data_IF_708751716086
#
_entry.id   IF_708751716086
#
_cell.length_a   1.000
_cell.length_b   1.000
_cell.length_c   1.000
_cell.angle_alpha   90.00
_cell.angle_beta   90.00
_cell.angle_gamma   90.00
#
_symmetry.space_group_name_H-M   'P 1'
#
loop_
_entity.id
_entity.type
_entity.pdbx_description
1 polymer ?
#
# COMPACT_ATOMS: atom_id res chain seq x y z
N UNK A 1 11.81 5.19 27.37
CA UNK A 1 12.22 6.37 26.45
C UNK A 1 13.86 5.71 25.39
N UNK A 2 12.80 5.05 24.36
CA UNK A 2 14.05 4.79 23.14
C UNK A 2 14.52 6.56 22.50
N UNK A 3 15.21 7.22 23.12
CA UNK A 3 16.14 7.92 22.31
C UNK A 3 16.72 7.90 20.83
N UNK A 4 16.74 7.64 20.01
CA UNK A 4 16.89 7.31 18.82
C UNK A 4 18.80 7.77 18.70
N UNK A 5 20.01 7.12 18.94
CA UNK A 5 21.14 7.49 19.10
C UNK A 5 21.67 8.04 18.09
N UNK A 6 20.86 8.83 17.09
CA UNK A 6 21.44 9.68 15.73
C UNK A 6 20.68 11.00 16.60
N UNK A 7 21.32 11.97 16.13
CA UNK A 7 21.56 13.80 16.12
C UNK A 7 21.97 14.01 14.90
N UNK A 8 21.12 15.18 14.13
CA UNK A 8 21.20 15.98 12.95
C UNK A 8 21.60 17.41 13.47
N UNK A 9 22.75 18.07 12.58
CA UNK A 9 22.70 19.09 12.74
C UNK A 9 22.73 20.11 11.26
N UNK A 10 23.55 21.25 11.60
CA UNK A 10 23.92 21.70 10.23
C UNK A 10 25.14 21.11 9.44
N UNK A 11 25.22 20.65 8.39
CA UNK A 11 26.43 19.90 8.07
C UNK A 11 27.28 19.11 8.45
N UNK A 12 26.28 18.36 9.93
CA UNK A 12 27.07 17.35 10.42
C UNK A 12 25.83 16.65 11.03
N UNK A 13 25.99 15.02 11.04
CA UNK A 13 25.21 13.97 11.81
C UNK A 13 26.32 13.17 12.65
N UNK A 14 25.80 12.56 13.79
CA UNK A 14 26.47 12.33 14.97
C UNK A 14 25.03 10.61 14.81
N UNK A 15 25.72 9.67 14.62
CA UNK A 15 25.54 8.36 14.83
C UNK A 15 26.10 7.72 16.05
N UNK A 16 25.38 6.41 16.94
CA UNK A 16 25.87 5.33 17.16
C UNK A 16 27.46 4.67 16.45
N UNK A 17 28.22 4.13 17.28
CA UNK A 17 29.32 3.48 16.59
C UNK A 17 28.54 2.02 15.89
N UNK A 18 27.62 1.50 16.59
CA UNK A 18 26.96 0.52 15.68
C UNK A 18 26.79 0.41 14.31
N UNK A 19 26.62 1.55 13.55
CA UNK A 19 26.55 1.62 12.44
C UNK A 19 27.69 1.01 11.56
N UNK A 20 28.97 0.82 12.27
CA UNK A 20 30.34 0.74 11.90
C UNK A 20 30.15 -0.33 11.15
N UNK A 21 30.54 -1.09 10.20
CA UNK A 21 30.44 -2.38 9.51
C UNK A 21 32.00 -2.43 8.95
N UNK A 22 32.80 -3.66 8.66
CA UNK A 22 33.87 -4.06 8.17
C UNK A 22 33.09 -4.39 6.68
N UNK A 23 33.86 -4.78 5.55
CA UNK A 23 33.32 -4.33 4.09
C UNK A 23 32.98 -6.16 4.17
N UNK A 24 33.34 -7.22 4.81
CA UNK A 24 32.57 -8.10 4.39
C UNK A 24 31.10 -8.53 5.28
N UNK A 25 30.54 -7.46 5.93
CA UNK A 25 29.04 -7.47 6.54
C UNK A 25 28.60 -7.27 5.68
N UNK A 26 27.79 -7.95 4.78
CA UNK A 26 27.19 -7.60 3.57
C UNK A 26 25.36 -6.90 4.37
N UNK A 27 24.95 -7.56 5.11
CA UNK A 27 23.68 -7.04 5.88
C UNK A 27 23.57 -5.91 6.19
N UNK A 28 24.53 -5.46 7.15
CA UNK A 28 24.51 -3.99 7.78
C UNK A 28 24.90 -3.35 6.84
N UNK A 29 25.78 -3.20 5.88
CA UNK A 29 26.51 -2.20 4.86
C UNK A 29 25.02 -1.64 4.38
N UNK A 30 23.62 -2.38 3.88
CA UNK A 30 22.30 -1.97 3.59
C UNK A 30 21.66 -1.29 4.54
N UNK A 31 21.51 -1.28 5.55
CA UNK A 31 21.07 -0.53 6.75
C UNK A 31 22.11 0.60 7.12
N UNK A 32 22.88 0.77 6.76
CA UNK A 32 24.10 1.37 7.13
C UNK A 32 23.84 3.11 6.00
N UNK A 33 24.07 2.74 4.88
CA UNK A 33 23.71 3.51 3.94
C UNK A 33 22.40 4.26 4.04
N UNK A 34 20.84 2.90 3.91
CA UNK A 34 20.08 3.79 4.24
C UNK A 34 19.87 4.74 5.15
N UNK A 35 20.46 4.62 6.27
CA UNK A 35 20.32 5.77 7.68
C UNK A 35 21.05 6.99 6.99
N UNK A 36 22.44 6.29 6.77
CA UNK A 36 22.72 7.94 6.05
C UNK A 36 22.70 8.85 5.01
N UNK A 37 21.57 7.99 4.07
CA UNK A 37 20.96 8.44 3.33
C UNK A 37 19.38 9.61 3.84
N UNK A 38 19.24 9.22 4.57
CA UNK A 38 18.19 9.36 5.29
C UNK A 38 18.77 10.25 6.42
N UNK A 39 20.05 10.36 7.08
CA UNK A 39 20.17 11.81 7.95
C UNK A 39 20.84 12.43 6.81
N UNK A 40 21.20 12.83 5.49
CA UNK A 40 21.54 13.68 4.72
C UNK A 40 20.31 14.18 4.51
N UNK A 41 19.29 13.29 3.93
CA UNK A 41 17.85 14.33 3.68
C UNK A 41 17.51 14.96 4.88
N UNK A 42 17.23 14.76 5.88
CA UNK A 42 16.90 15.49 7.28
C UNK A 42 18.02 16.49 7.31
N UNK A 43 18.99 17.09 7.18
CA UNK A 43 19.73 18.03 6.68
C UNK A 43 19.12 18.92 5.84
N UNK A 44 18.69 18.83 4.98
CA UNK A 44 17.46 19.51 3.93
C UNK A 44 16.19 19.93 4.52
N UNK A 45 15.83 19.19 5.16
CA UNK A 45 14.11 18.60 5.77
C UNK A 45 14.03 18.02 7.11
N UNK A 46 14.13 19.16 8.02
CA UNK A 46 14.62 18.87 9.43
C UNK A 46 15.84 20.05 10.15
N UNK A 47 16.65 20.34 9.35
CA UNK A 47 17.44 21.51 9.73
C UNK A 47 17.63 22.65 8.71
N UNK A 48 17.77 22.20 7.60
CA UNK A 48 17.85 23.61 6.47
C UNK A 48 16.67 24.42 5.74
N UNK A 49 15.56 23.58 6.14
CA UNK A 49 13.83 24.27 6.06
C UNK A 49 13.33 23.20 7.41
N UNK A 50 12.73 24.13 8.63
CA UNK A 50 11.76 23.40 9.53
C UNK A 50 10.90 23.91 9.53
N UNK A 51 10.28 23.15 10.46
CA UNK A 51 8.73 23.16 10.72
C UNK A 51 7.69 24.76 10.92
N UNK A 52 7.06 24.73 10.25
CA UNK A 52 6.32 26.35 10.96
C UNK A 52 5.49 26.00 12.54
N UNK A 53 4.88 24.81 12.67
CA UNK A 53 4.14 24.17 13.67
C UNK A 53 4.78 23.11 13.76
N UNK A 54 4.66 22.80 15.15
CA UNK A 54 5.04 21.22 15.56
C UNK A 54 4.43 20.42 15.09
N UNK A 55 2.95 20.58 14.73
CA UNK A 55 1.45 19.34 13.87
C UNK A 55 2.82 19.35 12.67
N UNK A 56 3.36 20.52 11.95
CA UNK A 56 3.84 20.07 10.60
C UNK A 56 5.30 19.32 10.67
N UNK A 57 5.67 19.00 11.57
CA UNK A 57 7.18 18.17 11.78
C UNK A 57 6.95 16.80 10.91
N UNK A 58 5.83 15.81 10.80
CA UNK A 58 5.64 15.16 10.05
C UNK A 58 6.03 15.37 8.11
N UNK A 59 5.70 16.42 7.67
CA UNK A 59 6.10 16.78 6.63
C UNK A 59 7.36 16.74 6.42
N UNK A 60 8.36 17.59 6.98
CA UNK A 60 9.81 16.90 6.90
C UNK A 60 10.33 15.91 6.94
N UNK A 61 9.94 15.22 8.31
CA UNK A 61 10.50 13.54 8.44
C UNK A 61 9.77 12.69 6.96
N UNK A 62 8.29 13.01 6.52
CA UNK A 62 8.40 12.45 5.34
C UNK A 62 9.08 12.77 4.33
N UNK A 63 8.94 13.90 3.98
CA UNK A 63 10.37 14.30 2.85
C UNK A 63 11.54 13.80 2.96
N UNK A 64 12.46 13.83 4.03
CA UNK A 64 13.18 12.87 4.24
C UNK A 64 13.23 11.71 3.90
N UNK A 65 12.21 11.06 4.77
CA UNK A 65 11.91 9.38 3.75
C UNK A 65 11.44 9.22 2.45
N UNK A 66 11.27 10.19 1.69
CA UNK A 66 10.89 9.83 0.82
C UNK A 66 12.18 10.12 -0.03
N UNK A 67 12.55 10.77 0.10
CA UNK A 67 14.07 10.97 -1.00
C UNK A 67 14.97 9.51 -0.01
N UNK A 68 15.44 9.26 0.76
CA UNK A 68 15.57 7.99 1.36
C UNK A 68 14.89 7.08 0.28
N UNK A 69 13.27 6.95 -0.13
CA UNK A 69 13.16 5.92 -0.74
C UNK A 69 13.56 6.13 -2.28
N UNK A 70 13.76 7.12 -2.75
CA UNK A 70 14.48 7.40 -4.13
C UNK A 70 16.07 6.96 -4.23
N UNK A 71 16.74 7.04 -2.95
CA UNK A 71 17.99 6.72 -3.21
C UNK A 71 17.93 4.98 -2.98
N UNK A 72 16.99 4.34 -2.22
CA UNK A 72 16.48 3.02 -2.33
C UNK A 72 16.18 2.44 -3.31
N UNK A 73 15.36 2.98 -4.39
CA UNK A 73 15.01 2.48 -5.75
C UNK A 73 16.18 2.60 -6.60
N UNK A 74 16.82 3.93 -6.73
CA UNK A 74 18.07 4.16 -7.59
C UNK A 74 19.26 3.00 -7.39
N UNK A 75 19.55 3.08 -5.73
CA UNK A 75 20.59 1.92 -5.40
C UNK A 75 20.83 0.52 -5.63
N UNK A 76 19.91 0.53 -4.78
CA UNK A 76 19.28 -1.10 -4.24
C UNK A 76 17.97 -1.61 -5.49
N UNK A 77 17.71 -1.26 -5.74
CA UNK A 77 16.88 -1.50 -6.79
C UNK A 77 15.19 -1.66 -7.04
N UNK A 78 14.36 -1.24 -7.18
CA UNK A 78 13.11 -1.06 -7.87
C UNK A 78 12.10 -2.34 -6.87
N UNK A 79 12.96 -3.82 -6.70
CA UNK A 79 12.37 -4.45 -6.02
C UNK A 79 12.60 -4.31 -4.34
N UNK A 80 13.17 -4.25 -3.96
CA UNK A 80 14.09 -3.78 -2.84
C UNK A 80 12.72 -2.62 -2.47
N UNK A 81 12.79 -1.18 -2.56
CA UNK A 81 12.07 -0.11 -2.67
C UNK A 81 10.34 -0.80 -2.32
N UNK A 82 10.24 -1.65 -3.41
CA UNK A 82 8.38 -2.26 -3.24
C UNK A 82 8.58 -2.77 -1.95
N UNK A 83 9.82 -4.14 -1.32
CA UNK A 83 9.91 -4.37 -0.12
C UNK A 83 8.97 -4.19 1.06
N UNK A 84 10.61 -2.79 0.79
CA UNK A 84 10.53 -2.51 1.87
C UNK A 84 8.90 -1.09 2.67
N UNK A 85 8.46 -0.82 1.17
CA UNK A 85 6.97 -0.44 1.02
C UNK A 85 6.07 -1.09 1.61
N UNK A 86 5.69 -2.24 0.69
CA UNK A 86 4.89 -3.25 1.63
C UNK A 86 4.97 -3.27 3.20
N UNK A 87 6.51 -3.88 3.36
CA UNK A 87 6.61 -4.04 5.54
C UNK A 87 6.26 -2.37 5.86
N UNK A 88 6.36 -1.59 5.30
CA UNK A 88 5.52 -0.10 5.93
C UNK A 88 4.30 0.07 5.78
N UNK A 89 3.74 -0.58 4.75
CA UNK A 89 2.39 -0.59 4.65
C UNK A 89 1.45 -1.31 5.54
N UNK A 90 2.06 -2.59 6.03
CA UNK A 90 1.69 -3.43 6.65
C UNK A 90 1.68 -3.05 8.07
N UNK A 91 2.90 -2.77 8.62
CA UNK A 91 3.16 -2.13 9.75
C UNK A 91 1.87 -0.83 10.04
N UNK A 92 1.69 -0.02 8.94
CA UNK A 92 1.00 1.08 9.20
C UNK A 92 -0.45 1.00 9.25
N UNK A 93 -0.81 -0.02 8.74
CA UNK A 93 -2.06 -0.38 8.77
C UNK A 93 -2.43 -1.11 10.00
N UNK A 94 -1.66 -1.99 10.63
CA UNK A 94 -2.02 -2.65 12.10
C UNK A 94 -1.65 -1.58 12.86
N UNK A 95 -0.66 -0.69 12.81
CA UNK A 95 -0.34 -0.13 14.17
C UNK A 95 -1.76 1.52 14.17
N UNK A 96 -1.70 1.63 12.77
CA UNK A 96 -2.75 3.46 12.50
C UNK A 96 -4.25 3.08 12.88
N UNK A 97 -4.26 2.90 14.47
CA UNK A 97 -5.76 2.69 14.98
C UNK A 97 -6.14 3.81 15.02
N UNK A 98 -5.82 4.73 16.36
CA UNK A 98 -5.78 5.53 17.14
C UNK A 98 -5.70 7.13 16.95
N UNK A 99 -5.71 7.85 17.59
CA UNK A 99 -5.35 9.37 17.13
C UNK A 99 -4.20 9.57 17.42
N UNK A 100 -3.88 9.57 18.68
CA UNK A 100 -2.56 9.41 18.50
C UNK A 100 -1.12 9.02 17.36
N UNK A 101 -1.42 8.31 16.04
CA UNK A 101 -0.69 8.12 15.03
C UNK A 101 -1.21 9.16 14.03
N UNK A 102 -1.90 10.01 13.83
CA UNK A 102 -2.38 10.93 13.11
C UNK A 102 -1.22 12.37 13.21
N UNK A 103 -0.89 12.45 11.62
CA UNK A 103 0.15 13.17 11.63
C UNK A 103 0.08 14.61 11.85
N UNK A 104 -1.43 15.92 11.63
CA UNK A 104 -1.06 17.03 11.81
C UNK A 104 -2.20 17.47 12.73
N UNK A 105 -3.09 16.34 13.85
CA UNK A 105 -3.46 16.61 14.51
C UNK A 105 -2.89 16.80 15.67
N UNK A 106 -3.91 17.97 16.62
CA UNK A 106 -3.39 18.45 17.89
C UNK A 106 -3.85 16.93 18.75
N UNK A 107 -5.02 16.40 18.79
CA UNK A 107 -5.70 15.43 18.81
C UNK A 107 -4.65 14.34 19.88
N UNK A 108 -3.62 14.28 18.66
CA UNK A 108 -2.31 13.02 18.57
C UNK A 108 -1.54 13.69 19.70
N UNK A 109 -1.21 15.06 20.02
CA UNK A 109 -0.61 15.65 20.93
C UNK A 109 -1.26 15.53 22.34
N UNK A 110 -2.32 15.75 22.21
CA UNK A 110 -3.33 15.64 23.83
C UNK A 110 -3.74 14.13 23.81
N UNK A 111 -3.78 13.26 23.39
CA UNK A 111 -3.68 11.69 23.71
C UNK A 111 -2.49 10.91 24.55
N UNK A 112 -1.14 11.73 23.87
CA UNK A 112 0.10 11.29 24.03
C UNK A 112 0.79 12.12 24.91
N UNK A 113 0.19 13.36 25.58
CA UNK A 113 1.19 14.68 26.01
C UNK A 113 2.25 15.04 25.05
N UNK A 114 2.56 15.39 24.43
CA UNK A 114 3.56 15.63 23.43
C UNK A 114 4.37 14.81 23.07
N UNK A 115 4.00 13.37 23.50
CA UNK A 115 4.92 12.05 23.12
C UNK A 115 4.82 11.36 21.89
N UNK A 116 3.87 12.06 21.09
CA UNK A 116 3.42 11.55 19.66
C UNK A 116 4.81 10.84 18.80
N UNK A 117 5.91 11.68 19.08
CA UNK A 117 7.02 11.79 18.19
C UNK A 117 8.15 10.61 18.39
N UNK A 118 7.70 9.71 19.72
CA UNK A 118 8.45 9.01 20.41
C UNK A 118 8.37 7.40 19.72
N UNK A 119 9.07 6.39 20.08
CA UNK A 119 8.88 5.52 20.40
C UNK A 119 8.41 4.54 19.18
N UNK A 120 7.65 3.59 19.35
CA UNK A 120 6.95 2.92 18.21
C UNK A 120 5.76 3.89 17.61
N UNK A 121 5.33 4.96 18.04
CA UNK A 121 4.17 5.84 17.51
C UNK A 121 4.83 7.14 16.86
N UNK A 122 6.14 7.56 17.25
CA UNK A 122 7.14 8.15 16.29
C UNK A 122 7.38 7.49 14.66
N UNK A 123 7.99 6.31 14.69
CA UNK A 123 7.80 4.97 13.87
C UNK A 123 6.74 5.11 12.74
N UNK A 124 5.57 5.11 13.92
CA UNK A 124 4.10 4.77 12.67
C UNK A 124 4.28 5.42 12.11
N UNK A 125 4.25 7.21 12.74
CA UNK A 125 3.77 8.21 12.18
C UNK A 125 5.07 8.59 10.91
N UNK A 126 6.53 8.08 11.39
CA UNK A 126 7.10 8.19 10.31
C UNK A 126 6.71 7.73 9.01
N UNK A 127 6.63 6.50 9.07
CA UNK A 127 5.98 5.97 8.16
C UNK A 127 5.07 6.13 7.22
N UNK A 128 3.62 6.35 7.73
CA UNK A 128 3.00 7.13 7.66
C UNK A 128 3.15 8.22 6.69
N UNK A 129 4.00 9.03 7.06
CA UNK A 129 4.23 10.43 6.42
C UNK A 129 4.63 10.41 5.23
N UNK A 130 5.63 8.66 4.72
CA UNK A 130 6.06 8.83 3.65
C UNK A 130 5.13 8.29 2.53
N UNK A 131 4.27 7.62 2.86
CA UNK A 131 3.42 6.31 2.25
C UNK A 131 2.25 7.93 1.63
N UNK A 132 2.36 8.71 2.75
CA UNK A 132 1.40 9.75 1.88
C UNK A 132 1.78 10.96 1.05
N UNK A 133 2.90 11.02 1.48
CA UNK A 133 3.75 11.85 0.28
C UNK A 133 4.17 11.03 -1.04
N UNK A 134 4.30 9.61 -1.10
CA UNK A 134 4.19 8.66 -2.47
C UNK A 134 3.10 8.30 -2.67
N UNK A 135 1.94 8.98 -1.82
CA UNK A 135 0.40 8.81 -2.80
C UNK A 135 0.42 10.61 -3.31
N UNK A 136 0.72 11.62 -2.66
CA UNK A 136 0.68 12.89 -3.35
C UNK A 136 1.24 12.86 -4.45
N UNK A 137 2.78 12.33 -4.42
CA UNK A 137 3.78 12.45 -6.03
C UNK A 137 3.22 11.35 -7.16
N UNK A 138 2.22 10.48 -6.69
CA UNK A 138 1.64 9.55 -7.77
C UNK A 138 0.77 10.25 -8.43
N UNK A 139 -0.23 11.08 -7.51
CA UNK A 139 -1.37 11.27 -8.12
C UNK A 139 -0.85 12.97 -9.10
N UNK A 140 0.37 13.84 -8.74
CA UNK A 140 0.67 14.91 -9.04
C UNK A 140 1.93 14.58 -10.13
N UNK A 141 2.57 13.29 -10.34
CA UNK A 141 3.88 12.96 -11.23
C UNK A 141 4.95 13.39 -10.74
N UNK A 142 5.66 12.80 -10.98
CA UNK A 142 7.48 13.31 -10.34
C UNK A 142 8.15 14.57 -10.94
N UNK A 143 7.63 14.90 -11.84
CA UNK A 143 8.35 16.31 -12.11
C UNK A 143 7.46 17.32 -11.52
N UNK A 144 6.16 17.38 -11.54
CA UNK A 144 5.28 18.40 -10.23
C UNK A 144 6.01 18.03 -9.12
N UNK A 145 5.93 16.77 -8.60
CA UNK A 145 6.69 16.84 -7.05
C UNK A 145 8.19 17.19 -7.10
N UNK A 146 8.70 17.20 -7.82
CA UNK A 146 10.09 17.47 -8.01
C UNK A 146 10.49 18.99 -7.98
N UNK A 147 9.34 20.02 -8.71
CA UNK A 147 9.35 21.30 -8.68
C UNK A 147 9.16 21.86 -7.77
N UNK A 148 8.02 21.11 -6.58
CA UNK A 148 7.53 21.34 -5.37
C UNK A 148 8.59 21.48 -4.77
N UNK A 149 9.84 20.21 -4.45
CA UNK A 149 10.55 20.22 -3.61
C UNK A 149 12.21 21.09 -4.27
N UNK A 150 11.98 21.84 -5.27
CA UNK A 150 12.73 22.82 -5.88
C UNK A 150 12.04 23.98 -5.17
N UNK A 151 11.26 24.20 -5.14
CA UNK A 151 10.56 26.05 -5.02
C UNK A 151 10.69 25.35 -3.07
N UNK A 152 10.34 24.89 -2.49
CA UNK A 152 10.44 24.39 -0.76
C UNK A 152 12.41 24.92 -0.35
N UNK A 153 12.86 24.17 -1.48
CA UNK A 153 14.50 24.34 -1.42
C UNK A 153 15.62 25.36 -1.35
N UNK A 154 14.41 26.26 -2.36
CA UNK A 154 15.29 27.39 -3.37
C UNK A 154 15.98 28.77 -2.22
N UNK A 155 17.12 28.98 -2.55
CA UNK A 155 17.67 29.91 -1.69
C UNK A 155 16.87 31.47 -1.69
N UNK A 156 16.25 31.62 -2.78
CA UNK A 156 15.25 33.13 -2.53
C UNK A 156 14.09 32.71 -1.72
N UNK A 157 14.07 31.91 -1.41
CA UNK A 157 12.74 31.19 -0.41
C UNK A 157 13.32 32.28 0.53
N UNK A 158 12.53 33.27 0.64
CA UNK A 158 12.84 34.70 2.15
C UNK A 158 12.31 33.95 3.48
N UNK A 159 10.96 32.56 4.02
CA UNK A 159 10.73 31.82 5.12
C UNK A 159 11.48 30.75 4.56
N UNK A 160 12.59 30.09 5.63
CA UNK A 160 13.34 28.92 6.12
C UNK A 160 12.15 27.71 6.61
N UNK A 161 10.87 28.39 7.10
CA UNK A 161 9.99 27.29 7.58
C UNK A 161 8.82 26.98 6.31
N UNK A 162 8.18 25.70 6.46
CA UNK A 162 7.47 24.93 5.79
C UNK A 162 5.99 23.90 6.75
N UNK A 163 4.97 24.33 6.16
CA UNK A 163 3.69 24.20 6.54
C UNK A 163 3.09 23.49 5.91
N UNK A 164 2.00 22.66 6.83
CA UNK A 164 0.94 21.72 5.22
C UNK A 164 0.19 22.48 5.10
N UNK A 165 -0.13 23.75 5.59
CA UNK A 165 -1.08 24.67 4.56
C UNK A 165 -0.38 25.40 3.37
N UNK A 166 0.70 25.45 3.57
CA UNK A 166 1.68 25.88 2.32
C UNK A 166 2.03 24.56 1.27
N UNK A 167 2.25 23.59 1.73
CA UNK A 167 2.39 22.58 0.81
C UNK A 167 1.66 22.23 0.43
N UNK A 168 -0.06 22.38 0.54
CA UNK A 168 -1.16 21.85 0.24
C UNK A 168 -1.39 22.99 -1.10
N UNK A 169 -1.16 24.01 -0.48
CA UNK A 169 -0.95 25.30 -1.87
C UNK A 169 0.04 25.03 -2.85
N UNK A 170 0.88 24.52 -2.58
CA UNK A 170 2.16 24.37 -3.76
C UNK A 170 1.75 22.90 -4.54
N UNK A 171 1.21 22.00 -3.66
CA UNK A 171 0.59 20.68 -4.40
C UNK A 171 -0.76 20.97 -5.57
N UNK A 172 -1.49 22.22 -4.92
CA UNK A 172 -2.79 22.65 -5.86
C UNK A 172 -2.23 23.43 -6.88
N UNK A 173 -1.21 24.26 -6.81
CA UNK A 173 -0.66 25.37 -7.60
C UNK A 173 -0.05 24.26 -9.15
N UNK A 174 1.26 23.35 -8.35
CA UNK A 174 2.27 23.39 -9.35
C UNK A 174 2.16 21.98 -8.88
N UNK A 175 1.59 21.45 -8.30
CA UNK A 175 0.69 20.01 -8.68
C UNK A 175 0.14 20.04 -9.58
N UNK A 176 -1.49 20.50 -9.98
CA UNK A 176 -2.33 20.54 -10.70
C UNK A 176 -3.29 19.22 -9.75
N UNK A 177 -3.48 19.27 -8.15
CA UNK A 177 -3.97 18.55 -7.94
C UNK A 177 -5.28 19.45 -7.45
N UNK A 178 -6.79 18.66 -7.85
CA UNK A 178 -7.68 19.37 -7.88
C UNK A 178 -8.00 19.52 -6.34
N UNK A 179 -9.00 20.82 -6.23
CA UNK A 179 -8.98 21.30 -5.17
C UNK A 179 -9.98 20.33 -4.07
N UNK A 180 -11.44 19.60 -4.43
CA UNK A 180 -11.69 18.61 -3.95
C UNK A 180 -11.19 17.35 -3.55
N UNK A 181 -10.13 16.90 -4.41
CA UNK A 181 -9.10 15.78 -4.11
C UNK A 181 -8.47 16.28 -2.62
N UNK A 182 -7.91 17.34 -2.59
CA UNK A 182 -6.93 17.92 -1.14
C UNK A 182 -7.81 18.36 0.16
N UNK A 183 -9.20 18.86 -0.32
CA UNK A 183 -10.23 18.83 0.88
C UNK A 183 -10.27 17.54 1.63
N UNK A 184 -10.38 16.33 0.79
CA UNK A 184 -10.67 15.05 1.29
C UNK A 184 -9.45 14.68 1.68
N UNK A 185 -8.53 14.22 1.17
CA UNK A 185 -6.97 13.85 1.31
C UNK A 185 -6.44 14.38 2.62
N UNK A 186 -6.08 15.89 2.38
CA UNK A 186 -5.21 15.89 3.93
C UNK A 186 -6.35 15.82 5.45
N UNK A 187 -7.91 16.12 5.55
CA UNK A 187 -8.42 15.35 6.80
C UNK A 187 -8.09 14.08 6.95
N UNK A 188 -8.30 13.25 5.79
CA UNK A 188 -8.77 11.87 5.98
C UNK A 188 -6.87 11.11 6.32
N UNK A 189 -5.97 11.76 6.14
CA UNK A 189 -4.81 10.87 6.25
C UNK A 189 -3.23 11.96 6.63
N UNK A 190 -4.33 13.06 7.31
CA UNK A 190 -3.07 13.82 8.26
C UNK A 190 -3.80 14.40 8.94
N UNK A 191 -4.97 14.57 9.34
CA UNK A 191 -5.99 14.96 10.64
C UNK A 191 -6.06 13.83 11.05
N UNK A 192 -6.45 12.85 10.33
CA UNK A 192 -7.43 11.55 10.64
C UNK A 192 -6.26 10.25 11.16
N UNK A 193 -6.49 9.15 11.85
CA UNK A 193 -6.28 7.83 11.90
C UNK A 193 -6.83 7.07 11.10
N UNK A 194 -6.62 5.61 11.37
CA UNK A 194 -6.75 4.63 10.02
C UNK A 194 -6.41 4.11 8.74
N UNK A 195 -6.66 3.15 7.87
CA UNK A 195 -6.17 2.73 6.89
C UNK A 195 -7.73 1.92 5.93
N UNK A 196 -7.64 2.41 4.93
CA UNK A 196 -8.78 1.42 4.38
C UNK A 196 -8.33 -0.13 4.79
N UNK A 197 -9.39 -0.77 4.67
CA UNK A 197 -9.14 -1.93 4.40
C UNK A 197 -10.26 -2.83 3.60
N UNK A 198 -9.85 -3.26 2.67
CA UNK A 198 -10.86 -3.83 1.44
C UNK A 198 -11.00 -5.29 1.71
N UNK A 199 -11.79 -6.02 1.62
CA UNK A 199 -11.87 -7.08 1.03
C UNK A 199 -12.58 -7.11 -0.29
N UNK A 200 -11.62 -8.08 -1.05
CA UNK A 200 -12.47 -8.39 -2.34
C UNK A 200 -12.66 -9.65 -2.69
N UNK A 201 -13.85 -10.11 -3.93
CA UNK A 201 -13.78 -11.71 -4.38
C UNK A 201 -14.37 -11.20 -5.75
N UNK A 202 -13.98 -12.71 -6.31
CA UNK A 202 -13.90 -12.40 -7.92
C UNK A 202 -14.98 -13.96 -8.23
N UNK A 203 -15.91 -13.45 -9.17
CA UNK A 203 -16.57 -14.25 -9.95
C UNK A 203 -16.63 -14.21 -11.34
N UNK A 204 -16.62 -15.08 -12.26
CA UNK A 204 -16.51 -15.12 -13.93
C UNK A 204 -17.87 -15.46 -14.30
N UNK A 205 -18.31 -14.39 -14.74
CA UNK A 205 -19.58 -14.29 -15.60
C UNK A 205 -19.69 -14.83 -17.19
N UNK A 206 -19.66 -16.33 -17.37
CA UNK A 206 -19.30 -16.91 -18.82
C UNK A 206 -20.44 -16.32 -19.66
N UNK A 207 -21.43 -15.91 -19.53
CA UNK A 207 -21.98 -15.98 -20.66
C UNK A 207 -22.02 -14.47 -20.80
N UNK A 208 -21.90 -13.27 -20.15
CA UNK A 208 -21.93 -12.21 -20.14
C UNK A 208 -19.72 -11.81 -20.61
N UNK A 209 -19.21 -12.29 -20.59
CA UNK A 209 -17.57 -12.48 -20.78
C UNK A 209 -17.18 -11.16 -19.86
N UNK A 210 -17.45 -11.32 -18.72
CA UNK A 210 -16.90 -10.09 -17.67
C UNK A 210 -16.84 -10.92 -16.45
N UNK A 211 -15.64 -10.53 -15.60
CA UNK A 211 -15.38 -10.34 -13.88
C UNK A 211 -15.96 -9.55 -13.59
N UNK A 212 -16.84 -10.17 -12.43
CA UNK A 212 -17.48 -9.56 -11.43
C UNK A 212 -16.41 -9.42 -9.91
N UNK A 213 -16.29 -8.12 -9.98
CA UNK A 213 -15.00 -8.08 -8.53
C UNK A 213 -16.24 -7.77 -7.42
N UNK A 214 -16.79 -7.98 -6.61
CA UNK A 214 -17.09 -7.76 -5.22
C UNK A 214 -15.96 -7.02 -4.16
N UNK A 215 -16.74 -6.05 -3.89
CA UNK A 215 -15.63 -4.90 -3.18
C UNK A 215 -16.50 -4.93 -1.60
N UNK A 216 -15.80 -4.97 -0.58
CA UNK A 216 -15.86 -4.46 0.50
C UNK A 216 -15.03 -3.33 1.45
N UNK A 217 -15.56 -2.76 1.50
CA UNK A 217 -14.75 -1.41 2.60
C UNK A 217 -14.75 -0.89 3.61
N UNK A 218 -13.63 -1.13 4.34
CA UNK A 218 -13.79 -1.35 5.57
C UNK A 218 -12.59 0.17 6.29
N UNK A 219 -12.50 0.60 7.58
CA UNK A 219 -11.45 1.21 8.45
C UNK A 219 -10.61 0.31 9.38
N UNK A 220 -9.09 0.71 9.42
CA UNK A 220 -8.62 0.19 10.71
C UNK A 220 -8.71 0.81 12.13
N UNK A 221 -9.16 1.78 11.67
CA UNK A 221 -9.76 2.85 13.12
C UNK A 221 -10.35 2.27 13.77
N UNK A 222 -10.60 2.14 15.46
CA UNK A 222 -11.56 2.07 16.22
C UNK A 222 -12.75 3.18 16.30
N UNK A 223 -13.52 2.91 16.42
CA UNK A 223 -14.75 3.71 16.86
C UNK A 223 -14.45 3.83 18.05
N UNK A 224 -14.24 5.42 18.67
CA UNK A 224 -14.26 5.84 19.71
C UNK A 224 -15.10 5.54 21.11
N UNK A 225 -15.12 4.34 21.87
CA UNK A 225 -15.96 3.88 22.81
C UNK A 225 -16.35 5.28 23.77
N UNK A 226 -17.04 6.35 23.38
CA UNK A 226 -16.88 7.29 24.15
C UNK A 226 -18.23 8.56 23.92
N UNK A 227 -18.32 8.15 22.37
CA UNK A 227 -19.26 9.18 21.91
C UNK A 227 -20.67 8.07 22.19
N UNK A 228 -21.73 8.67 23.53
CA UNK A 228 -23.17 8.30 23.54
C UNK A 228 -23.65 8.58 22.30
N UNK A 229 -23.59 6.90 21.97
CA UNK A 229 -24.96 6.87 20.43
C UNK A 229 -26.53 6.94 21.01
N UNK A 230 -26.70 7.87 21.57
CA UNK A 230 -28.10 8.77 21.53
C UNK A 230 -28.45 9.95 20.87
N UNK A 231 -28.02 9.78 19.73
CA UNK A 231 -28.83 10.15 18.56
C UNK A 231 -28.86 8.88 17.48
N UNK A 232 -30.42 9.19 17.05
CA UNK A 232 -30.65 7.90 15.59
C UNK A 232 -29.74 7.16 15.32
N UNK A 233 -30.05 5.87 14.78
CA UNK A 233 -29.60 5.27 14.16
C UNK A 233 -29.95 5.56 13.08
N UNK A 234 -29.05 6.35 12.33
CA UNK A 234 -28.80 6.45 11.06
C UNK A 234 -27.25 5.95 11.36
N UNK A 235 -26.52 5.38 10.56
CA UNK A 235 -25.48 4.97 10.65
C UNK A 235 -24.89 5.89 10.02
N UNK A 236 -23.65 6.80 11.21
CA UNK A 236 -23.35 7.96 11.19
C UNK A 236 -21.98 8.08 9.61
N UNK A 237 -22.78 8.53 8.20
CA UNK A 237 -22.24 8.84 7.14
C UNK A 237 -21.35 9.55 7.46
N UNK A 238 -20.32 9.29 8.25
CA UNK A 238 -19.26 9.78 8.45
C UNK A 238 -18.07 9.60 7.41
N UNK A 239 -17.85 8.79 6.57
CA UNK A 239 -16.65 8.41 5.79
C UNK A 239 -16.64 8.83 4.23
N UNK A 240 -16.51 10.32 4.40
CA UNK A 240 -15.50 10.41 3.52
C UNK A 240 -14.71 9.04 2.57
N UNK A 241 -14.74 8.45 1.54
CA UNK A 241 -14.04 7.41 1.68
C UNK A 241 -12.59 8.24 1.08
N UNK A 242 -11.69 6.84 0.92
CA UNK A 242 -10.09 7.28 0.63
C UNK A 242 -10.22 7.54 -0.68
N UNK A 243 -9.54 9.17 -0.64
CA UNK A 243 -9.48 9.31 -2.16
C UNK A 243 -8.35 8.34 -2.90
N UNK A 244 -8.85 8.14 -4.24
CA UNK A 244 -8.13 7.49 -4.86
C UNK A 244 -8.43 6.14 -5.86
N UNK A 245 -7.92 5.78 -6.93
CA UNK A 245 -8.23 4.67 -7.91
C UNK A 245 -7.26 3.75 -8.55
N UNK A 246 -7.55 3.14 -7.42
CA UNK A 246 -6.76 1.12 -7.67
C UNK A 246 -6.74 0.31 -9.02
N UNK A 247 -5.52 0.55 -9.37
CA UNK A 247 -5.62 -0.58 -10.39
C UNK A 247 -5.79 -2.30 -10.39
N UNK A 248 -6.49 -2.82 -10.96
CA UNK A 248 -6.96 -4.33 -11.00
C UNK A 248 -6.07 -4.64 -12.35
N UNK A 249 -5.29 -5.55 -12.12
CA UNK A 249 -4.51 -6.56 -13.39
C UNK A 249 -4.98 -7.83 -13.58
N UNK A 250 -5.75 -8.12 -14.45
CA UNK A 250 -6.38 -9.19 -14.89
C UNK A 250 -5.21 -10.00 -16.01
N UNK A 251 -4.77 -10.97 -15.68
CA UNK A 251 -3.93 -11.73 -16.40
C UNK A 251 -4.77 -12.92 -16.96
N UNK A 252 -5.36 -12.87 -18.72
CA UNK A 252 -6.08 -14.06 -19.03
C UNK A 252 -5.24 -14.30 -20.03
N UNK A 253 -6.12 -15.34 -20.87
CA UNK A 253 -5.07 -16.67 -21.89
C UNK A 253 -4.03 -15.77 -22.54
N UNK A 254 -5.34 -14.68 -23.07
CA UNK A 254 -4.31 -14.23 -24.74
C UNK A 254 -3.72 -12.76 -24.11
N UNK A 255 -3.43 -12.73 -23.08
CA UNK A 255 -2.55 -11.58 -22.36
C UNK A 255 -3.06 -10.66 -21.17
N UNK A 256 -2.64 -9.83 -20.70
CA UNK A 256 -2.52 -9.23 -19.21
C UNK A 256 -3.06 -7.66 -19.61
N UNK A 257 -4.38 -7.38 -18.70
CA UNK A 257 -4.79 -6.42 -19.10
C UNK A 257 -4.95 -5.44 -17.84
N UNK A 258 -4.80 -4.31 -17.52
CA UNK A 258 -4.74 -3.49 -16.50
C UNK A 258 -5.83 -2.42 -16.45
N UNK A 259 -6.62 -2.45 -15.63
CA UNK A 259 -8.25 -1.80 -15.33
C UNK A 259 -8.02 -0.80 -14.39
N UNK A 260 -7.86 0.65 -14.44
CA UNK A 260 -7.83 1.59 -13.36
C UNK A 260 -9.03 2.29 -13.30
N UNK A 261 -9.91 1.19 -12.33
CA UNK A 261 -11.18 1.56 -12.21
C UNK A 261 -11.58 0.93 -11.04
N UNK A 262 -10.88 0.91 -10.08
CA UNK A 262 -11.23 0.20 -8.32
C UNK A 262 -11.27 1.35 -7.46
N UNK A 263 -12.23 2.53 -7.57
CA UNK A 263 -12.12 3.43 -6.56
C UNK A 263 -12.19 2.85 -4.86
N UNK A 264 -10.94 3.48 -4.12
CA UNK A 264 -10.82 3.25 -2.91
C UNK A 264 -12.33 3.77 -1.99
N UNK A 265 -12.91 4.96 -2.46
CA UNK A 265 -14.28 5.72 -1.66
C UNK A 265 -14.92 4.91 -2.43
N UNK A 266 -16.41 4.93 -1.89
CA UNK A 266 -17.55 4.40 -2.49
C UNK A 266 -18.59 3.60 -1.55
N UNK A 267 -19.63 3.09 -1.73
CA UNK A 267 -20.78 1.82 -1.13
C UNK A 267 -19.72 1.04 -0.13
N UNK A 268 -19.71 0.82 0.72
CA UNK A 268 -19.13 -0.43 1.64
C UNK A 268 -19.36 -1.33 1.09
N UNK A 269 -20.30 -2.05 0.24
CA UNK A 269 -19.97 -3.35 -0.55
C UNK A 269 -20.39 -2.70 -2.47
N UNK A 270 -19.72 -3.17 -3.46
CA UNK A 270 -19.90 -2.69 -4.43
C UNK A 270 -19.83 -3.51 -5.02
N UNK A 271 -20.53 -4.06 -6.11
CA UNK A 271 -19.76 -5.18 -7.58
C UNK A 271 -19.26 -4.17 -9.03
N UNK A 272 -17.68 -4.48 -8.82
CA UNK A 272 -17.32 -3.82 -10.32
C UNK A 272 -17.01 -4.74 -11.02
N UNK A 273 -17.11 -4.43 -12.69
CA UNK A 273 -17.66 -4.97 -13.63
C UNK A 273 -16.07 -4.65 -14.50
N UNK A 274 -15.66 -5.56 -14.57
CA UNK A 274 -14.02 -6.04 -15.36
C UNK A 274 -14.18 -6.52 -17.06
N UNK A 275 -14.15 -6.10 -18.09
CA UNK A 275 -14.07 -6.63 -19.52
C UNK A 275 -12.82 -7.40 -19.24
N UNK A 276 -13.77 -9.04 -19.58
CA UNK A 276 -13.07 -9.80 -20.09
C UNK A 276 -12.55 -9.85 -21.58
N UNK A 277 -11.26 -9.81 -22.06
CA UNK A 277 -11.02 -9.68 -23.56
C UNK A 277 -10.79 -10.96 -24.08
N UNK A 278 -10.12 -11.94 -23.34
CA UNK A 278 -9.85 -13.71 -23.88
C UNK A 278 -11.55 -14.34 -24.37
N UNK A 279 -11.19 -15.40 -25.38
CA UNK A 279 -12.76 -15.55 -25.41
C UNK A 279 -12.02 -17.41 -25.38
N UNK A 280 -13.59 -18.04 -24.42
CA UNK A 280 -13.10 -19.60 -24.25
C UNK A 280 -13.47 -20.40 -25.43
N UNK A 281 -12.66 -20.92 -26.05
CA UNK A 281 -12.33 -21.61 -27.28
C UNK A 281 -13.58 -22.75 -27.53
N UNK A 282 -14.63 -22.73 -28.01
CA UNK A 282 -15.60 -23.93 -28.38
C UNK A 282 -14.73 -25.24 -28.41
N UNK A 283 -14.83 -25.99 -27.53
CA UNK A 283 -14.50 -27.33 -27.93
C UNK A 283 -15.25 -27.94 -28.94
N UNK A 284 -14.60 -27.85 -30.03
CA UNK A 284 -15.01 -28.96 -31.54
C UNK A 284 -14.69 -30.06 -30.65
N UNK A 285 -15.52 -30.59 -30.08
CA UNK A 285 -15.27 -32.29 -30.11
C UNK A 285 -15.45 -32.65 -31.35
N UNK A 286 -14.07 -33.65 -32.01
CA UNK A 286 -13.84 -34.48 -32.60
C UNK A 286 -14.51 -35.63 -32.05
N UNK A 287 -15.97 -36.04 -32.68
CA UNK A 287 -16.23 -36.91 -32.75
C UNK A 287 -15.37 -38.30 -33.28
N UNK A 288 -14.89 -39.10 -32.20
CA UNK A 288 -14.03 -40.36 -32.08
C UNK A 288 -14.79 -41.05 -32.30
N UNK A 289 -14.61 -41.44 -33.65
CA UNK A 289 -15.37 -42.78 -34.67
C UNK A 289 -15.52 -43.94 -33.73
N UNK A 290 -16.92 -44.51 -33.69
CA UNK A 290 -17.48 -45.54 -32.89
C UNK A 290 -16.91 -46.62 -33.16
N UNK A 291 -16.47 -47.41 -32.36
CA UNK A 291 -15.51 -48.71 -32.46
C UNK A 291 -15.02 -49.42 -31.05
N UNK A 292 -15.45 -50.48 -30.96
CA UNK A 292 -15.60 -51.54 -29.99
C UNK A 292 -16.04 -51.69 -28.35
N UNK A 293 -16.22 -52.56 -27.92
CA UNK A 293 -17.07 -52.81 -26.48
C UNK A 293 -15.59 -53.03 -25.49
N UNK A 294 -16.03 -52.97 -24.22
CA UNK A 294 -15.25 -52.62 -22.96
C UNK A 294 -14.87 -54.03 -22.16
N UNK A 295 -13.63 -54.26 -21.73
CA UNK A 295 -12.89 -55.18 -21.06
C UNK A 295 -12.71 -53.88 -19.63
N UNK A 296 -13.04 -54.48 -18.64
CA UNK A 296 -13.05 -53.75 -17.08
C UNK A 296 -11.56 -53.79 -16.33
N UNK A 297 -11.54 -52.90 -15.20
CA UNK A 297 -10.71 -52.59 -14.27
C UNK A 297 -10.04 -51.30 -13.71
N UNK A 298 -10.49 -51.30 -12.96
CA UNK A 298 -9.61 -49.94 -11.69
C UNK A 298 -10.75 -48.73 -11.84
N UNK A 299 -11.34 -48.35 -10.99
CA UNK A 299 -12.01 -47.06 -10.80
C UNK A 299 -10.75 -46.74 -9.76
N UNK A 300 -9.98 -45.98 -10.25
CA UNK A 300 -9.06 -44.79 -9.16
C UNK A 300 -8.51 -43.17 -10.16
N UNK A 301 -9.82 -42.71 -10.98
CA UNK A 301 -9.55 -41.28 -11.84
C UNK A 301 -10.02 -40.21 -11.50
N UNK A 302 -10.42 -40.01 -10.47
CA UNK A 302 -11.57 -39.30 -9.97
C UNK A 302 -11.56 -37.94 -9.65
N UNK A 303 -10.33 -37.60 -8.31
CA UNK A 303 -9.54 -36.43 -7.71
C UNK A 303 -8.80 -35.64 -8.50
N UNK A 304 -7.83 -35.86 -9.82
CA UNK A 304 -6.93 -35.38 -10.27
C UNK A 304 -7.72 -34.20 -11.73
N UNK A 305 -8.68 -35.61 -12.15
CA UNK A 305 -9.65 -35.04 -13.21
C UNK A 305 -10.31 -34.04 -13.28
N UNK A 306 -10.83 -33.69 -11.46
CA UNK A 306 -12.37 -32.71 -10.92
C UNK A 306 -10.83 -31.10 -11.14
N UNK A 307 -10.12 -31.64 -10.33
CA UNK A 307 -9.33 -30.30 -10.20
C UNK A 307 -8.99 -29.93 -11.49
N UNK A 308 -8.69 -30.22 -12.68
CA UNK A 308 -8.39 -29.56 -14.33
C UNK A 308 -9.27 -29.49 -14.65
N UNK A 309 -10.53 -29.80 -14.31
CA UNK A 309 -11.97 -28.78 -15.02
C UNK A 309 -12.35 -28.05 -14.83
N UNK A 310 -12.06 -27.21 -13.35
CA UNK A 310 -12.29 -25.27 -13.47
C UNK A 310 -11.44 -24.88 -14.09
N UNK A 311 -9.63 -25.41 -14.29
CA UNK A 311 -8.64 -24.20 -15.03
C UNK A 311 -9.38 -24.22 -16.79
N UNK A 312 -10.27 -25.37 -16.73
CA UNK A 312 -10.68 -24.93 -18.53
C UNK A 312 -11.77 -24.27 -18.82
N UNK A 313 -12.45 -23.75 -17.69
CA UNK A 313 -13.59 -23.14 -17.96
C UNK A 313 -13.90 -21.37 -17.89
N UNK A 314 -12.33 -21.13 -17.31
CA UNK A 314 -12.12 -19.48 -17.59
C UNK A 314 -10.68 -19.70 -17.99
N UNK A 315 -11.25 -18.45 -19.10
CA UNK A 315 -10.06 -17.75 -19.67
C UNK A 315 -9.02 -16.96 -18.67
N UNK A 316 -9.65 -16.73 -17.30
CA UNK A 316 -8.64 -16.39 -16.27
C UNK A 316 -7.49 -17.18 -15.72
N UNK A 317 -6.26 -16.52 -16.08
CA UNK A 317 -5.53 -17.58 -15.47
C UNK A 317 -5.08 -16.61 -13.58
N UNK A 318 -5.07 -15.69 -13.34
CA UNK A 318 -5.19 -14.86 -12.06
C UNK A 318 -5.69 -13.26 -12.11
N UNK A 319 -5.54 -12.88 -11.12
CA UNK A 319 -6.03 -11.57 -10.85
C UNK A 319 -5.15 -10.95 -9.78
N UNK A 320 -4.86 -9.58 -9.89
CA UNK A 320 -3.86 -8.98 -8.64
C UNK A 320 -4.74 -7.35 -8.93
N UNK A 321 -4.78 -6.97 -7.29
CA UNK A 321 -5.18 -5.56 -6.86
C UNK A 321 -4.11 -5.19 -6.79
N UNK A 322 -3.75 -3.49 -7.07
CA UNK A 322 -2.82 -2.82 -6.39
C UNK A 322 -1.31 -3.48 -6.93
N UNK A 323 -1.44 -3.55 -8.55
CA UNK A 323 -0.13 -4.74 -8.75
C UNK A 323 1.19 -4.20 -8.82
N UNK A 324 1.38 -2.69 -8.13
CA UNK A 324 2.72 -1.62 -7.87
C UNK A 324 2.60 -1.47 -6.25
N UNK A 325 1.59 -1.98 -5.65
CA UNK A 325 1.70 -1.43 -4.03
C UNK A 325 1.99 0.04 -3.71
N UNK A 326 1.19 0.54 -4.52
CA UNK A 326 1.24 2.21 -4.62
C UNK A 326 -0.04 3.00 -3.42
N UNK A 327 -0.98 2.10 -3.04
CA UNK A 327 -1.74 2.06 -1.58
C UNK A 327 -1.32 1.82 -0.67
N UNK A 328 -1.35 2.91 0.48
CA UNK A 328 -1.26 2.72 1.80
C UNK A 328 -2.64 2.33 2.26
N UNK A 329 -3.03 0.58 1.88
CA UNK A 329 -4.31 -0.12 2.23
C UNK A 329 -3.82 -1.34 2.97
N UNK A 330 -5.02 -2.20 3.37
CA UNK A 330 -5.30 -3.89 4.08
C UNK A 330 -5.89 -4.35 2.65
N UNK A 331 -5.44 -5.07 2.11
CA UNK A 331 -5.92 -5.80 1.21
C UNK A 331 -6.27 -7.27 1.50
N UNK A 332 -7.60 -7.75 1.22
CA UNK A 332 -7.72 -9.21 1.66
C UNK A 332 -8.02 -9.35 0.32
N UNK A 333 -7.87 -10.32 -0.61
CA UNK A 333 -8.17 -10.31 -1.95
C UNK A 333 -8.38 -12.23 -2.10
N UNK A 334 -9.67 -12.59 -2.06
CA UNK A 334 -10.08 -13.75 -2.81
C UNK A 334 -10.23 -13.95 -4.05
N UNK A 335 -9.33 -15.29 -4.42
CA UNK A 335 -9.28 -16.20 -5.56
C UNK A 335 -9.07 -17.66 -5.49
N UNK A 336 -9.23 -18.08 -6.68
CA UNK A 336 -9.13 -19.85 -5.97
C UNK A 336 -7.07 -20.27 -6.34
N UNK A 337 -7.51 -21.19 -5.17
CA UNK A 337 -6.01 -21.39 -5.24
C UNK A 337 -4.81 -21.57 -6.46
N UNK A 338 -5.63 -22.30 -7.26
CA UNK A 338 -4.84 -22.71 -8.73
C UNK A 338 -4.19 -20.89 -9.30
N UNK A 339 -5.14 -19.79 -9.24
CA UNK A 339 -4.70 -18.71 -9.76
C UNK A 339 -3.52 -18.25 -8.63
N UNK A 340 -3.25 -18.26 -7.49
CA UNK A 340 -1.99 -17.83 -6.91
C UNK A 340 -1.16 -18.68 -7.15
N UNK A 341 -1.27 -20.04 -7.46
CA UNK A 341 -0.16 -21.37 -7.75
C UNK A 341 0.42 -20.84 -9.06
N UNK A 342 -0.34 -20.33 -10.36
CA UNK A 342 0.11 -20.11 -11.33
C UNK A 342 0.58 -18.87 -10.79
N UNK A 343 0.41 -17.66 -10.69
CA UNK A 343 1.00 -15.84 -10.43
C UNK A 343 2.28 -16.32 -10.13
N UNK A 344 2.43 -17.06 -8.83
CA UNK A 344 3.69 -17.58 -8.46
C UNK A 344 4.78 -18.13 -9.48
N UNK A 345 4.19 -18.96 -10.06
CA UNK A 345 5.18 -19.69 -11.00
C UNK A 345 5.42 -19.28 -11.92
N UNK A 346 4.26 -18.12 -12.65
CA UNK A 346 5.06 -17.44 -13.88
C UNK A 346 6.32 -16.23 -13.50
N UNK A 347 7.13 -16.63 -12.46
CA UNK A 347 8.13 -15.39 -11.69
C UNK A 347 7.61 -14.22 -11.89
N UNK A 348 6.29 -14.05 -11.60
CA UNK A 348 6.57 -12.40 -11.24
C UNK A 348 6.56 -12.44 -9.52
N UNK A 349 8.28 -12.72 -9.02
CA UNK A 349 8.66 -12.41 -7.75
C UNK A 349 7.80 -12.47 -6.86
N UNK A 350 7.77 -13.05 -5.73
CA UNK A 350 7.10 -13.59 -4.63
C UNK A 350 6.91 -11.82 -3.82
N UNK A 351 5.77 -11.70 -4.32
CA UNK A 351 5.25 -10.58 -2.64
C UNK A 351 4.15 -11.34 -2.38
N UNK A 352 3.68 -12.30 -1.61
CA UNK A 352 3.28 -12.73 -0.43
C UNK A 352 3.40 -13.86 0.57
N UNK A 353 3.53 -13.75 1.40
CA UNK A 353 3.76 -15.40 2.28
C UNK A 353 2.47 -15.99 2.34
N UNK A 354 1.75 -17.38 1.72
CA UNK A 354 0.70 -18.16 1.96
C UNK A 354 1.70 -19.09 2.97
N UNK A 355 1.25 -19.16 4.27
CA UNK A 355 1.85 -20.69 5.33
C UNK A 355 0.64 -21.03 5.61
N UNK A 356 0.08 -22.38 6.19
CA UNK A 356 -0.95 -22.67 6.80
C UNK A 356 0.00 -24.14 7.46
N UNK A 357 -0.43 -23.82 9.17
CA UNK A 357 -1.26 -25.38 9.78
C UNK A 357 -1.12 -25.01 11.28
N UNK A 358 -1.80 -25.02 12.17
CA UNK A 358 -3.45 -26.06 12.12
C UNK A 358 -4.06 -25.43 13.31
N UNK A 359 -5.91 -25.91 13.29
CA UNK A 359 -6.88 -25.63 14.28
C UNK A 359 -7.51 -24.16 14.65
N UNK A 360 -7.74 -23.51 13.92
CA UNK A 360 -8.94 -22.69 13.77
C UNK A 360 -9.01 -21.69 12.29
N UNK A 361 -10.17 -21.86 11.81
CA UNK A 361 -10.25 -21.52 10.22
C UNK A 361 -9.97 -20.23 10.17
N UNK A 362 -8.99 -19.58 11.15
CA UNK A 362 -9.21 -17.58 11.00
C UNK A 362 -7.40 -17.80 10.46
N UNK A 363 -7.29 -17.18 9.54
CA UNK A 363 -5.74 -17.18 8.90
C UNK A 363 -5.32 -15.54 9.13
N UNK A 364 -4.31 -15.03 10.18
CA UNK A 364 -3.28 -13.95 10.42
C UNK A 364 -2.42 -13.77 9.74
N UNK A 365 -1.70 -13.46 9.57
CA UNK A 365 -0.08 -13.30 8.86
C UNK A 365 1.35 -13.37 8.99
N UNK A 366 2.52 -14.06 8.82
CA UNK A 366 3.77 -13.89 9.21
C UNK A 366 4.16 -13.68 8.39
N UNK A 367 5.01 -13.43 8.09
CA UNK A 367 6.46 -13.07 7.35
C UNK A 367 7.65 -14.33 6.88
N UNK A 368 7.63 -14.84 5.59
CA UNK A 368 9.07 -15.58 5.75
C UNK A 368 9.84 -14.67 4.34
N UNK A 369 11.05 -14.17 4.61
CA UNK A 369 12.15 -13.51 3.57
C UNK A 369 13.07 -15.15 3.23
N UNK A 370 13.28 -15.42 2.17
CA UNK A 370 14.76 -16.31 1.18
C UNK A 370 15.64 -15.10 1.44
N UNK A 371 16.76 -15.53 2.06
CA UNK A 371 17.72 -15.11 1.72
C UNK A 371 18.82 -15.09 0.40
#
# INVERSE_FOLDING_TARGET
MVVSPTSFGASTCIFSADILNDEKVIDQIIGTRIKLAYALARQWFGIYTSAEEPNDDWLLDGLAGFLTDLFIKRYLGNNEARYRRFKANCTVCQFDVSGATALGSPDASTDLYGTQTLGSYGKIRSLKAVAVLQTLEKQMGPDSFRKILQMIVASTRASRTLSTKEFRHLANKIGNLERPFLKEFFPRWIESCGCPIMRLGISYNKRRNLVELAVSRGCTAKADPGSDSHVNGDIQEGATGWPGMMSVRVHETDGVYDHPILPMAGEALQVVELQCHSKLAAKRFQKTKKGSKPDGSDDNVDASTQENRTSMDSPLLWIRVDPEMEYLAEIHFHQPIQMWDQSIGEGQRCHFPVTGNSCSGEITPALFCCD
#
